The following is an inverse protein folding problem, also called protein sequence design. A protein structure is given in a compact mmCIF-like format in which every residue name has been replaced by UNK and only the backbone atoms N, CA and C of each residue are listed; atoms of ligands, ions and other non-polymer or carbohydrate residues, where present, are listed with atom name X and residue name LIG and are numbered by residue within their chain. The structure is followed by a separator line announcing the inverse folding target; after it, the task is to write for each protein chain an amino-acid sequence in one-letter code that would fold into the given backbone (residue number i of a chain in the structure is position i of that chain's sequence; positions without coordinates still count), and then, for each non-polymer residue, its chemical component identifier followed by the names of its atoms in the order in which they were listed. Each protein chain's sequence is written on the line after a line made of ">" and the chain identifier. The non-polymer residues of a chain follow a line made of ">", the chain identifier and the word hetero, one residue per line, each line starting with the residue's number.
data_IF_519436480889
#
_entry.id   IF_519436480889
#
_cell.length_a   1.000
_cell.length_b   1.000
_cell.length_c   1.000
_cell.angle_alpha   90.00
_cell.angle_beta   90.00
_cell.angle_gamma   90.00
#
_symmetry.space_group_name_H-M   'P 1'
#
loop_
_entity.id
_entity.type
_entity.pdbx_description
1 polymer ?
#
# COMPACT_ATOMS: atom_id res chain seq x y z
N UNK A 1 0.05 0.63 -10.63
CA UNK A 1 -1.02 1.09 -9.58
C UNK A 1 -1.68 2.68 -9.40
N UNK A 2 -0.33 3.32 -8.56
CA UNK A 2 -0.62 4.86 -8.00
C UNK A 2 -1.57 5.34 -9.14
N UNK A 3 -1.37 5.75 -10.53
CA UNK A 3 -2.11 6.43 -11.47
C UNK A 3 -3.45 6.12 -11.98
N UNK A 4 -3.67 4.85 -11.44
CA UNK A 4 -5.39 4.12 -11.94
C UNK A 4 -6.19 4.70 -12.07
N UNK A 5 -6.73 5.85 -10.87
CA UNK A 5 -7.49 6.63 -11.08
C UNK A 5 -7.71 7.75 -11.94
N UNK A 6 -6.46 8.34 -11.92
CA UNK A 6 -6.46 9.78 -12.31
C UNK A 6 -5.70 9.52 -14.13
N UNK A 7 -5.71 8.45 -14.33
CA UNK A 7 -5.18 8.28 -16.11
C UNK A 7 -6.11 8.60 -16.80
N UNK A 8 -7.20 8.29 -17.01
CA UNK A 8 -8.49 8.78 -17.56
C UNK A 8 -8.67 10.53 -18.01
N UNK A 9 -7.92 10.95 -16.77
CA UNK A 9 -8.69 12.13 -16.58
C UNK A 9 -6.60 12.94 -17.15
N UNK A 10 -5.79 11.86 -17.05
CA UNK A 10 -4.44 12.68 -17.59
C UNK A 10 -4.57 12.69 -19.10
N UNK A 11 -5.03 11.62 -20.10
CA UNK A 11 -5.25 11.00 -20.77
C UNK A 11 -6.19 11.50 -22.27
N UNK A 12 -7.20 12.41 -21.24
CA UNK A 12 -8.36 13.10 -21.77
C UNK A 12 -9.43 12.21 -22.50
N UNK A 13 -8.85 10.96 -21.56
CA UNK A 13 -10.18 9.92 -22.04
C UNK A 13 -11.50 9.63 -21.04
N UNK A 14 -11.43 10.19 -20.08
CA UNK A 14 -12.60 10.57 -18.88
C UNK A 14 -13.92 10.67 -19.38
N UNK A 15 -13.97 12.17 -20.30
CA UNK A 15 -15.19 11.99 -20.83
C UNK A 15 -15.85 11.01 -21.73
N UNK A 16 -15.13 10.13 -22.62
CA UNK A 16 -15.46 9.41 -23.42
C UNK A 16 -15.98 8.07 -22.28
N UNK A 17 -15.90 7.76 -21.11
CA UNK A 17 -15.63 6.84 -19.89
C UNK A 17 -17.44 7.05 -19.83
N UNK A 18 -17.10 8.18 -19.58
CA UNK A 18 -18.78 9.05 -18.37
C UNK A 18 -19.98 8.99 -19.55
N UNK A 19 -19.56 8.97 -20.96
CA UNK A 19 -20.47 9.10 -21.58
C UNK A 19 -21.26 7.66 -21.61
N UNK A 20 -20.75 6.98 -21.77
CA UNK A 20 -21.49 5.06 -21.19
C UNK A 20 -22.03 4.99 -19.40
N UNK A 21 -23.10 4.52 -20.37
CA UNK A 21 -24.39 4.28 -18.99
C UNK A 21 -24.02 3.19 -17.60
N UNK A 22 -22.67 3.79 -16.85
CA UNK A 22 -22.10 3.43 -16.16
C UNK A 22 -21.61 4.21 -14.83
N UNK A 23 -22.17 3.57 -13.84
CA UNK A 23 -22.22 5.02 -12.61
C UNK A 23 -20.76 5.00 -12.40
N UNK A 24 -20.54 6.38 -11.85
CA UNK A 24 -19.24 6.49 -11.06
C UNK A 24 -18.89 5.66 -10.12
N UNK A 25 -19.41 5.22 -9.09
CA UNK A 25 -19.39 4.45 -8.30
C UNK A 25 -18.95 2.65 -8.63
N UNK A 26 -19.38 2.31 -10.08
CA UNK A 26 -18.93 1.13 -10.54
C UNK A 26 -17.69 1.18 -10.98
N UNK A 27 -17.28 2.48 -11.92
CA UNK A 27 -15.91 2.75 -12.20
C UNK A 27 -14.70 2.80 -11.06
N UNK A 28 -15.42 3.78 -10.31
CA UNK A 28 -14.52 3.36 -9.02
C UNK A 28 -14.15 2.14 -8.57
N UNK A 29 -15.30 1.06 -7.64
CA UNK A 29 -15.20 -0.19 -7.63
C UNK A 29 -14.38 -1.03 -8.45
N UNK A 30 -14.62 -0.72 -9.64
CA UNK A 30 -13.89 -1.81 -10.83
C UNK A 30 -11.99 -1.64 -10.94
N UNK A 31 -11.89 -0.10 -10.45
CA UNK A 31 -10.63 0.34 -10.26
C UNK A 31 -10.05 -0.18 -9.19
N UNK A 32 -10.66 -0.80 -7.93
CA UNK A 32 -10.19 -0.53 -6.68
C UNK A 32 -10.23 -2.37 -6.78
N UNK A 33 -10.92 -3.15 -7.44
CA UNK A 33 -10.72 -4.22 -7.56
C UNK A 33 -9.59 -4.88 -8.17
N UNK A 34 -9.32 -4.07 -9.70
CA UNK A 34 -8.23 -3.99 -10.28
C UNK A 34 -7.43 -3.67 -9.92
N UNK A 35 -6.54 -3.20 -8.49
CA UNK A 35 -5.65 -2.83 -7.95
C UNK A 35 -5.26 -3.52 -6.65
N UNK A 36 -5.82 -4.02 -6.36
CA UNK A 36 -5.86 -5.15 -5.12
C UNK A 36 -6.00 -6.28 -5.99
N UNK A 37 -6.47 -6.82 -6.82
CA UNK A 37 -5.98 -8.02 -8.01
C UNK A 37 -4.48 -8.04 -7.88
N UNK A 38 -4.06 -6.63 -8.51
CA UNK A 38 -2.72 -6.41 -9.23
C UNK A 38 -1.75 -6.52 -7.91
N UNK A 39 -2.06 -5.78 -6.86
CA UNK A 39 -0.78 -5.94 -5.50
C UNK A 39 -1.16 -7.29 -4.87
N UNK A 40 -2.52 -8.03 -5.26
CA UNK A 40 -2.13 -9.51 -4.44
C UNK A 40 -1.56 -10.38 -5.15
N UNK A 41 -1.69 -10.18 -6.49
CA UNK A 41 -1.21 -11.13 -7.70
C UNK A 41 0.41 -10.77 -7.64
N UNK A 42 0.68 -9.65 -7.27
CA UNK A 42 2.44 -9.29 -7.37
C UNK A 42 3.00 -10.15 -5.59
N UNK A 43 2.38 -9.47 -5.21
CA UNK A 43 2.74 -10.08 -3.69
C UNK A 43 2.86 -11.70 -3.68
N UNK A 44 1.50 -12.60 -4.27
CA UNK A 44 1.64 -14.17 -4.31
C UNK A 44 3.01 -14.29 -4.89
N UNK A 45 3.02 -13.53 -5.85
CA UNK A 45 4.78 -14.01 -7.50
C UNK A 45 5.51 -13.91 -6.47
N UNK A 46 5.70 -12.79 -5.52
CA UNK A 46 7.11 -12.35 -4.76
C UNK A 46 7.12 -13.68 -3.35
N UNK A 47 6.20 -13.82 -2.60
CA UNK A 47 6.23 -15.13 -1.70
C UNK A 47 6.25 -16.34 -1.98
N UNK A 48 5.75 -16.88 -3.45
CA UNK A 48 6.41 -17.88 -4.05
C UNK A 48 7.73 -18.09 -4.62
N UNK A 49 7.83 -16.80 -5.14
CA UNK A 49 9.70 -16.35 -5.60
C UNK A 49 10.48 -16.44 -4.23
N UNK A 50 9.99 -16.26 -2.94
CA UNK A 50 11.10 -16.09 -2.09
C UNK A 50 10.74 -17.71 -1.64
N UNK A 51 9.70 -18.68 -1.31
CA UNK A 51 9.71 -19.61 -0.98
C UNK A 51 10.33 -20.89 -1.90
N UNK A 52 10.45 -20.72 -3.50
CA UNK A 52 11.09 -21.55 -4.41
C UNK A 52 12.84 -21.46 -3.71
N UNK A 53 12.98 -20.01 -3.49
CA UNK A 53 14.58 -19.38 -3.12
C UNK A 53 15.13 -20.04 -1.92
N UNK A 54 14.33 -19.93 -0.78
CA UNK A 54 14.51 -20.88 0.57
C UNK A 54 14.54 -22.19 0.49
N UNK A 55 13.76 -22.92 -0.49
CA UNK A 55 13.76 -24.78 -0.64
C UNK A 55 14.71 -25.05 -1.06
N UNK A 56 15.92 -23.71 -2.48
CA UNK A 56 16.65 -23.88 -3.22
C UNK A 56 18.02 -23.96 -2.70
N UNK A 57 18.08 -23.00 -2.08
CA UNK A 57 19.29 -22.31 -1.62
C UNK A 57 19.29 -22.28 -0.34
N UNK A 58 18.03 -21.94 0.63
CA UNK A 58 18.64 -21.85 2.25
C UNK A 58 18.97 -23.02 2.95
N UNK A 59 19.15 -22.24 4.65
CA UNK A 59 19.72 -23.58 4.89
C UNK A 59 18.64 -24.43 5.76
N UNK A 60 18.74 -25.49 6.50
CA UNK A 60 17.71 -26.35 6.99
C UNK A 60 16.86 -25.98 7.97
N UNK A 61 16.82 -24.90 9.10
CA UNK A 61 16.19 -24.52 10.04
C UNK A 61 15.67 -23.23 9.92
N UNK A 62 14.89 -23.21 8.49
CA UNK A 62 13.97 -21.54 8.75
C UNK A 62 12.88 -22.17 9.34
N UNK A 63 12.87 -20.64 10.00
CA UNK A 63 11.53 -20.63 10.57
C UNK A 63 10.46 -20.38 10.03
N UNK A 64 9.35 -20.82 9.54
CA UNK A 64 8.23 -20.53 8.94
C UNK A 64 7.31 -19.52 9.55
N UNK A 65 7.10 -19.74 10.80
CA UNK A 65 6.23 -18.79 11.66
C UNK A 65 6.88 -17.30 11.62
N UNK A 66 8.39 -17.20 11.65
CA UNK A 66 8.76 -15.91 11.31
C UNK A 66 8.73 -15.67 9.68
N UNK A 67 8.57 -16.46 9.23
CA UNK A 67 8.42 -16.42 7.63
C UNK A 67 7.66 -15.66 7.25
N UNK A 68 5.64 -15.92 7.92
CA UNK A 68 4.53 -15.94 7.24
C UNK A 68 4.33 -14.78 8.38
N UNK A 69 4.71 -14.34 9.47
CA UNK A 69 4.65 -13.33 10.35
C UNK A 69 5.19 -11.66 9.59
N UNK A 70 6.36 -11.82 8.76
CA UNK A 70 6.72 -10.91 8.04
C UNK A 70 5.78 -10.73 6.92
N UNK A 71 5.46 -11.52 6.35
CA UNK A 71 5.26 -11.72 4.83
C UNK A 71 3.63 -10.79 5.32
N UNK A 72 3.19 -11.31 6.37
CA UNK A 72 1.60 -10.45 6.37
C UNK A 72 1.63 -9.52 6.85
N UNK A 73 2.50 -8.31 7.75
CA UNK A 73 3.10 -7.38 8.28
C UNK A 73 3.46 -6.88 6.90
N UNK A 74 4.17 -7.51 5.64
CA UNK A 74 4.46 -6.75 4.33
C UNK A 74 2.90 -7.14 3.62
N UNK A 75 2.45 -7.70 3.56
CA UNK A 75 1.18 -7.19 3.10
C UNK A 75 0.31 -6.67 2.99
N UNK A 76 -0.14 -6.00 4.85
CA UNK A 76 -0.92 -5.40 5.00
C UNK A 76 -0.29 -3.48 4.87
N UNK A 77 1.19 -3.49 4.72
CA UNK A 77 1.82 -2.59 4.46
C UNK A 77 1.44 -1.85 3.12
N UNK A 78 1.77 -3.06 2.16
CA UNK A 78 1.56 -2.91 0.53
C UNK A 78 0.24 -2.20 0.61
N UNK A 79 -0.61 -3.09 1.26
CA UNK A 79 -2.13 -2.57 0.99
C UNK A 79 -2.34 -1.15 1.52
N UNK A 80 -1.64 -0.39 2.53
CA UNK A 80 -1.82 0.88 3.08
C UNK A 80 -1.27 1.29 2.60
N UNK A 81 0.11 1.42 1.76
CA UNK A 81 0.83 2.73 0.71
C UNK A 81 -0.25 2.20 -0.19
N UNK A 82 -0.66 1.21 -0.99
CA UNK A 82 -1.26 1.61 -2.16
C UNK A 82 -2.65 2.45 -1.99
N UNK A 83 -3.49 2.23 -0.56
CA UNK A 83 -4.77 3.27 -0.29
C UNK A 83 -4.11 4.62 -0.32
N UNK A 84 -3.20 4.96 0.26
CA UNK A 84 -2.48 6.56 0.61
C UNK A 84 -1.89 6.40 -0.99
N UNK A 85 -1.52 6.14 -2.08
CA UNK A 85 -1.61 6.12 -3.37
C UNK A 85 -2.85 6.57 -4.37
N UNK A 86 -3.53 5.87 -4.06
CA UNK A 86 -5.59 5.82 -4.06
C UNK A 86 -5.67 7.82 -3.61
N UNK A 87 -5.82 7.71 -2.18
CA UNK A 87 -6.06 8.93 -1.78
C UNK A 87 -5.31 10.50 -2.22
N UNK A 88 -3.86 10.15 -2.31
CA UNK A 88 -3.06 11.49 -2.90
C UNK A 88 -3.43 11.37 -4.95
N UNK A 89 -4.01 10.60 -5.34
CA UNK A 89 -4.09 10.70 -6.48
C UNK A 89 -5.40 11.56 -6.94
N UNK A 90 -6.49 11.50 -5.79
CA UNK A 90 -7.64 12.77 -5.58
C UNK A 90 -7.09 13.90 -5.04
N UNK A 91 -5.48 14.19 -4.56
CA UNK A 91 -5.72 15.16 -3.95
C UNK A 91 -5.08 16.28 -4.77
N UNK A 92 -4.09 15.48 -5.83
CA UNK A 92 -2.90 15.90 -6.91
C UNK A 92 -3.81 16.12 -7.69
N UNK A 93 -3.54 17.25 -8.93
CA UNK A 93 -3.99 17.60 -10.24
C UNK A 93 -3.30 16.69 -10.77
N UNK A 94 -4.75 15.61 -11.93
CA UNK A 94 -4.21 14.42 -12.75
C UNK A 94 -3.10 14.76 -13.53
N UNK A 95 -2.84 15.94 -14.62
CA UNK A 95 -1.68 16.50 -15.34
C UNK A 95 -0.52 16.21 -14.59
N UNK A 96 -0.25 16.05 -12.69
CA UNK A 96 1.11 15.91 -12.51
C UNK A 96 1.25 14.53 -12.39
N UNK A 97 2.69 13.98 -12.80
CA UNK A 97 2.60 12.82 -12.11
C UNK A 97 3.26 12.36 -10.61
N UNK A 98 2.28 11.77 -9.61
CA UNK A 98 2.79 11.75 -8.05
C UNK A 98 3.16 10.52 -7.85
N UNK A 99 3.38 9.95 -8.82
CA UNK A 99 4.26 8.65 -8.72
C UNK A 99 5.99 8.85 -7.60
N UNK A 100 6.29 9.79 -8.18
CA UNK A 100 7.23 10.02 -6.77
C UNK A 100 7.15 10.34 -5.42
N UNK A 101 6.45 10.78 -5.23
CA UNK A 101 5.97 11.40 -4.19
C UNK A 101 5.56 10.11 -3.57
N UNK A 102 4.37 9.02 -4.14
CA UNK A 102 4.09 8.11 -3.41
C UNK A 102 5.32 6.89 -2.96
N UNK A 103 6.20 6.59 -3.94
CA UNK A 103 7.57 6.22 -3.67
C UNK A 103 8.27 6.66 -2.73
N UNK A 104 8.35 8.23 -2.25
CA UNK A 104 9.03 9.19 -1.86
C UNK A 104 8.36 8.84 -0.21
N UNK A 105 7.28 8.89 0.03
CA UNK A 105 6.34 8.20 1.27
C UNK A 105 7.01 7.09 1.48
N UNK A 106 6.91 6.02 0.70
CA UNK A 106 6.92 4.83 1.27
C UNK A 106 8.58 4.30 1.53
N UNK A 107 9.29 5.50 0.66
CA UNK A 107 10.80 4.88 0.94
C UNK A 107 11.08 5.65 2.34
N UNK A 108 10.75 7.16 2.68
CA UNK A 108 10.98 7.95 3.16
C UNK A 108 10.60 7.26 5.13
N UNK A 109 9.55 6.85 4.50
CA UNK A 109 8.61 6.10 5.94
C UNK A 109 9.53 4.96 6.42
N UNK A 110 9.95 4.26 5.24
CA UNK A 110 10.85 3.39 5.89
C UNK A 110 12.84 3.90 6.49
N UNK A 111 12.95 4.82 5.94
CA UNK A 111 14.35 5.37 6.21
C UNK A 111 13.77 6.06 7.81
N UNK A 112 13.25 6.40 7.52
CA UNK A 112 12.45 7.20 9.30
C UNK A 112 12.16 6.21 10.57
N UNK A 113 11.71 4.79 10.18
CA UNK A 113 12.09 3.82 11.00
C UNK A 113 13.46 3.54 11.36
N UNK A 114 14.19 3.03 10.14
CA UNK A 114 15.82 2.87 10.10
C UNK A 114 16.67 3.48 10.97
N UNK A 115 16.52 4.60 10.83
CA UNK A 115 16.94 6.13 11.44
C UNK A 115 16.75 6.15 13.36
N UNK A 116 15.26 5.58 13.26
CA UNK A 116 14.70 5.57 14.92
C UNK A 116 15.31 4.33 15.46
N UNK A 117 15.38 3.00 14.64
CA UNK A 117 16.25 1.95 15.13
C UNK A 117 18.01 2.04 16.01
N UNK A 118 18.55 3.53 15.31
CA UNK A 118 19.57 3.43 15.70
C UNK A 118 20.03 3.27 17.19
N UNK A 119 18.52 3.95 18.25
CA UNK A 119 18.08 4.53 19.17
C UNK A 119 18.95 5.90 19.25
N UNK A 120 18.97 5.98 20.76
CA UNK A 120 18.78 7.77 21.89
C UNK A 120 18.01 8.86 21.15
N UNK A 121 18.10 9.76 21.23
CA UNK A 121 17.71 11.09 20.45
C UNK A 121 16.56 11.09 19.35
N UNK A 122 16.78 10.42 18.67
CA UNK A 122 15.92 9.58 17.10
C UNK A 122 15.17 8.68 17.36
N UNK A 123 14.74 8.17 18.25
CA UNK A 123 14.07 7.01 18.27
C UNK A 123 12.12 7.69 17.89
N UNK A 124 12.03 8.46 18.58
CA UNK A 124 10.60 9.06 18.12
C UNK A 124 10.09 9.10 16.74
N UNK A 125 11.18 9.78 15.83
CA UNK A 125 10.97 9.43 14.49
C UNK A 125 10.34 7.75 14.23
N UNK A 126 10.37 6.77 15.12
CA UNK A 126 9.68 5.33 14.53
C UNK A 126 8.15 5.93 14.62
N UNK A 127 7.66 6.62 15.19
CA UNK A 127 5.91 6.67 15.61
C UNK A 127 5.62 7.67 14.13
N UNK A 128 6.52 7.80 13.90
CA UNK A 128 6.31 8.82 12.39
C UNK A 128 5.72 7.75 11.23
N UNK A 129 6.25 6.20 11.09
CA UNK A 129 6.29 5.55 10.13
C UNK A 129 5.51 4.57 10.80
N UNK A 130 4.73 3.54 9.75
CA UNK A 130 3.95 2.75 9.07
C UNK A 130 4.93 1.31 9.80
N UNK A 131 5.92 1.05 9.71
CA UNK A 131 6.77 0.13 9.32
C UNK A 131 7.46 0.12 10.97
N UNK A 132 7.27 1.13 11.78
CA UNK A 132 7.47 0.77 13.43
C UNK A 132 6.98 -0.08 14.13
N UNK A 133 5.13 0.00 13.55
CA UNK A 133 4.04 -0.81 13.73
C UNK A 133 4.20 -1.88 13.77
N UNK A 134 4.37 -2.35 12.13
CA UNK A 134 4.42 -3.83 11.96
C UNK A 134 6.09 -3.88 11.06
N UNK A 135 6.38 -4.25 12.14
CA UNK A 135 7.78 -4.28 12.04
C UNK A 135 8.32 -5.77 11.58
N UNK A 136 9.81 -5.65 11.01
CA UNK A 136 10.66 -7.00 10.38
C UNK A 136 11.68 -7.55 11.65
N UNK A 137 11.33 -7.47 13.18
CA UNK A 137 11.94 -8.15 13.86
C UNK A 137 12.43 -9.42 13.98
N UNK A 138 12.98 -10.27 12.81
CA UNK A 138 12.88 -11.19 12.96
C UNK A 138 13.76 -12.00 13.64
N UNK A 139 14.70 -11.24 14.35
CA UNK A 139 15.74 -11.96 15.10
C UNK A 139 15.45 -12.07 16.65
N UNK A 140 14.12 -11.34 16.34
CA UNK A 140 13.46 -11.72 18.21
C UNK A 140 12.63 -13.16 18.05
N UNK A 141 13.09 -13.59 19.46
CA UNK A 141 12.15 -14.57 19.55
C UNK A 141 11.04 -15.11 20.08
N UNK A 142 10.47 -13.52 20.36
CA UNK A 142 8.57 -13.48 20.00
C UNK A 142 8.01 -13.20 18.97
N UNK A 143 8.86 -12.74 18.17
CA UNK A 143 8.32 -12.39 17.04
C UNK A 143 6.85 -13.19 16.50
N UNK A 144 6.22 -12.51 16.39
CA UNK A 144 4.85 -12.94 16.21
C UNK A 144 3.76 -11.97 15.80
N UNK A 145 2.88 -12.27 14.76
CA UNK A 145 1.67 -11.18 14.64
C UNK A 145 1.10 -10.49 15.61
N UNK A 146 1.05 -8.68 15.06
CA UNK A 146 1.04 -7.55 16.03
C UNK A 146 -0.21 -7.54 15.52
N UNK A 147 -1.48 -8.68 15.89
CA UNK A 147 -2.80 -8.79 15.41
C UNK A 147 -3.69 -7.25 15.90
N UNK A 148 -2.91 -6.21 16.92
CA UNK A 148 -3.96 -5.20 16.77
C UNK A 148 -3.51 -3.74 16.03
N UNK A 149 -2.22 -4.09 15.50
CA UNK A 149 -1.79 -3.04 14.20
C UNK A 149 -2.16 -3.47 13.15
N UNK A 150 -2.36 -4.86 12.92
CA UNK A 150 -2.57 -5.21 11.91
C UNK A 150 -4.32 -4.48 11.31
N UNK A 151 -5.14 -5.13 12.24
CA UNK A 151 -6.65 -4.33 12.52
C UNK A 151 -6.86 -2.84 12.22
N UNK A 152 -5.59 -2.16 12.88
CA UNK A 152 -5.42 -0.52 12.54
C UNK A 152 -5.42 -0.07 11.17
N UNK A 153 -4.25 -0.98 10.55
CA UNK A 153 -3.87 -0.49 9.49
C UNK A 153 -4.67 -0.73 8.32
N UNK A 154 -5.03 -2.24 8.37
CA UNK A 154 -6.69 -2.05 7.63
C UNK A 154 -7.72 -1.27 7.86
N UNK A 155 -8.28 -0.94 8.86
CA UNK A 155 -8.83 0.12 9.09
C UNK A 155 -8.78 1.59 8.72
N UNK A 156 -7.40 1.78 8.77
CA UNK A 156 -7.19 2.86 8.58
C UNK A 156 -7.34 2.89 6.40
N UNK A 157 -7.03 2.09 6.09
CA UNK A 157 -6.64 1.61 4.67
C UNK A 157 -8.32 1.79 4.34
N UNK A 158 -9.05 0.73 4.73
CA UNK A 158 -10.67 1.21 4.82
C UNK A 158 -11.23 2.89 4.52
N UNK A 159 -10.84 3.52 5.54
CA UNK A 159 -10.95 4.48 5.74
C UNK A 159 -10.40 5.73 4.51
N UNK A 160 -9.12 5.51 3.88
CA UNK A 160 -8.84 6.28 2.71
C UNK A 160 -9.57 5.49 1.70
N UNK A 161 -10.12 4.58 1.65
CA UNK A 161 -10.50 3.69 0.20
C UNK A 161 -12.17 5.14 0.63
N UNK A 162 -12.97 5.07 1.32
CA UNK A 162 -14.34 5.52 1.57
C UNK A 162 -14.10 7.64 1.28
N UNK A 163 -12.93 8.10 1.80
CA UNK A 163 -12.53 9.22 1.69
C UNK A 163 -12.14 9.50 0.01
N UNK A 164 -11.33 9.03 -0.85
CA UNK A 164 -11.16 8.71 -1.95
C UNK A 164 -12.16 8.56 -2.38
N UNK A 165 -13.68 7.48 -2.15
CA UNK A 165 -14.37 7.49 -3.23
C UNK A 165 -15.68 8.57 -3.25
N UNK A 166 -15.22 9.29 -1.94
CA UNK A 166 -16.22 10.81 -1.75
C UNK A 166 -15.72 11.91 -2.26
N UNK A 167 -14.53 11.79 -2.05
CA UNK A 167 -13.76 13.07 -3.34
C UNK A 167 -13.61 12.59 -4.95
N UNK A 168 -13.64 11.38 -5.15
CA UNK A 168 -13.76 10.99 -6.74
C UNK A 168 -15.47 11.34 -7.02
N UNK A 169 -16.48 10.97 -6.05
CA UNK A 169 -17.99 11.20 -6.64
C UNK A 169 -18.19 12.95 -6.62
N UNK A 170 -17.27 13.65 -5.82
CA UNK A 170 -17.29 15.30 -5.76
C UNK A 170 -17.03 15.79 -6.47
N UNK A 171 -15.94 15.59 -7.38
CA UNK A 171 -14.81 15.69 -8.35
C UNK A 171 -15.31 16.04 -9.84
N UNK A 172 -15.64 17.51 -9.89
CA UNK A 172 -15.90 17.84 -11.40
C UNK A 172 -14.93 17.14 -12.53
N UNK A 173 -15.48 16.75 -12.82
CA UNK A 173 -14.70 16.17 -14.36
C UNK A 173 -14.90 16.71 -15.45
N UNK A 174 -14.55 18.45 -15.06
CA UNK A 174 -14.54 19.41 -16.14
C UNK A 174 -14.17 18.77 -17.52
N UNK A 175 -15.26 18.57 -18.80
CA UNK A 175 -14.34 18.49 -19.80
C UNK A 175 -13.34 19.96 -20.42
#
# INVERSE_FOLDING_TARGET
>A
GATIISKEEKDKTAEFLLTKPISRKNIYITKMLVLITLALTAFLIQTITAIIFIIGFGEENVNWSVFVTMHLHGLVLILFFTCIGVFLSMLIKPKKNFMGITVGIVFGSYFLNAIAQVGGNLSWLGYLSPFHYLDFSVTDPNYSVNVPQVFIFLFLSAALLILSFRLYKSKDISA
#
